data_IF_000276368861
#
_entry.id   IF_000276368861
#
_cell.length_a   1.000
_cell.length_b   1.000
_cell.length_c   1.000
_cell.angle_alpha   90.00
_cell.angle_beta   90.00
_cell.angle_gamma   90.00
#
_symmetry.space_group_name_H-M   'P 1'
#
loop_
_entity.id
_entity.type
_entity.pdbx_description
1 polymer ?
#
# COMPACT_ATOMS: atom_id res chain seq x y z
N UNK A 1 -10.10 -35.21 -6.00
CA UNK A 1 -10.15 -34.76 -4.24
C UNK A 1 -8.50 -33.96 -4.55
N UNK A 2 -8.28 -33.05 -5.24
CA UNK A 2 -6.96 -32.36 -5.14
C UNK A 2 -7.01 -31.61 -3.67
N UNK A 3 -6.12 -32.04 -3.05
CA UNK A 3 -5.30 -31.45 -1.75
C UNK A 3 -4.76 -30.36 -1.82
N UNK A 4 -5.31 -29.04 -1.09
CA UNK A 4 -4.98 -28.19 -1.21
C UNK A 4 -3.32 -27.88 -0.85
N UNK A 5 -2.77 -27.46 -2.18
CA UNK A 5 -1.30 -27.00 -1.96
C UNK A 5 -1.32 -25.58 -1.42
N UNK A 6 -1.26 -26.32 0.19
CA UNK A 6 -0.65 -25.05 0.86
C UNK A 6 0.53 -24.32 0.80
N UNK A 7 0.56 -23.21 -0.56
CA UNK A 7 1.97 -22.49 -0.84
C UNK A 7 2.64 -22.03 0.33
N UNK A 8 3.47 -22.97 1.41
CA UNK A 8 4.28 -22.32 2.49
C UNK A 8 3.97 -20.45 3.13
N UNK A 9 3.88 -20.00 1.70
CA UNK A 9 3.68 -18.49 1.83
C UNK A 9 2.80 -17.47 1.65
N UNK A 10 1.59 -18.51 2.02
CA UNK A 10 0.19 -17.65 2.19
C UNK A 10 0.02 -16.79 3.03
N UNK A 11 0.57 -17.45 4.80
CA UNK A 11 0.47 -16.35 5.41
C UNK A 11 1.73 -15.04 5.08
N UNK A 12 2.52 -14.77 4.52
CA UNK A 12 3.20 -13.66 4.33
C UNK A 12 2.18 -12.74 3.60
N UNK A 13 1.47 -13.31 2.68
CA UNK A 13 1.10 -12.50 1.81
C UNK A 13 -0.57 -11.58 2.85
N UNK A 14 -0.84 -12.87 3.74
CA UNK A 14 -2.17 -12.34 4.56
C UNK A 14 -1.20 -11.64 5.65
N UNK A 15 -0.16 -11.23 6.28
CA UNK A 15 0.82 -10.54 7.05
C UNK A 15 1.08 -9.11 6.14
N UNK A 16 1.75 -9.15 5.27
CA UNK A 16 1.73 -7.91 4.59
C UNK A 16 0.69 -6.75 4.58
N UNK A 17 -0.89 -7.58 3.80
CA UNK A 17 -2.00 -7.18 3.78
C UNK A 17 -2.54 -6.32 5.31
N UNK A 18 -2.32 -7.48 6.62
CA UNK A 18 -3.05 -6.70 7.84
C UNK A 18 -2.12 -5.99 8.20
N UNK A 19 -0.99 -6.12 8.22
CA UNK A 19 0.09 -4.70 8.12
C UNK A 19 -0.05 -3.28 7.46
N UNK A 20 -0.72 -3.57 6.34
CA UNK A 20 -1.01 -2.15 5.85
C UNK A 20 -2.19 -1.54 5.78
N UNK A 21 -3.24 -2.77 5.84
CA UNK A 21 -4.10 -2.44 6.36
C UNK A 21 -4.48 -1.79 7.72
N UNK A 22 -3.32 -2.24 8.82
CA UNK A 22 -3.61 -1.44 10.21
C UNK A 22 -2.53 -0.29 10.10
N UNK A 23 -2.07 -0.03 9.20
CA UNK A 23 -1.62 1.92 9.22
C UNK A 23 -2.41 2.37 8.62
N UNK A 24 -3.25 1.64 7.67
CA UNK A 24 -4.23 2.89 6.91
C UNK A 24 -5.26 2.95 7.91
N UNK A 25 -5.73 2.24 9.23
CA UNK A 25 -6.33 2.92 10.46
C UNK A 25 -5.87 4.01 10.82
N UNK A 26 -4.65 3.68 11.21
CA UNK A 26 -3.45 4.40 12.26
C UNK A 26 -3.59 5.63 11.75
N UNK A 27 -3.47 5.64 10.35
CA UNK A 27 -3.37 7.33 9.27
C UNK A 27 -4.71 7.96 9.50
N UNK A 28 -6.13 6.88 8.95
CA UNK A 28 -7.28 7.40 8.83
C UNK A 28 -7.43 8.17 10.94
N UNK A 29 -7.01 7.67 11.69
CA UNK A 29 -7.41 8.00 12.83
C UNK A 29 -6.59 9.06 13.30
N UNK A 30 -5.46 9.26 13.38
CA UNK A 30 -4.60 10.52 13.28
C UNK A 30 -5.31 11.76 12.06
N UNK A 31 -5.90 11.36 11.14
CA UNK A 31 -6.35 12.72 9.99
C UNK A 31 -7.53 13.06 10.92
N UNK A 32 -8.73 11.97 11.36
CA UNK A 32 -10.13 12.25 12.12
C UNK A 32 -9.72 12.93 13.15
N UNK A 33 -8.31 12.55 13.88
CA UNK A 33 -8.04 13.45 15.45
C UNK A 33 -7.68 15.12 15.42
N UNK A 34 -8.11 15.28 13.69
CA UNK A 34 -7.36 16.63 13.71
C UNK A 34 -5.41 17.13 13.49
N UNK A 35 -4.91 15.73 13.65
CA UNK A 35 -3.52 16.24 13.30
C UNK A 35 -3.18 15.35 11.95
N UNK A 36 -4.22 15.99 11.00
CA UNK A 36 -3.84 16.08 9.58
C UNK A 36 -2.40 15.52 8.95
N UNK A 37 -1.57 16.61 9.69
CA UNK A 37 -0.03 16.34 9.47
C UNK A 37 0.63 15.43 9.62
N UNK A 38 0.24 14.61 10.75
CA UNK A 38 0.91 12.89 11.21
C UNK A 38 -0.11 12.09 10.39
N UNK A 39 -1.22 12.46 10.00
CA UNK A 39 -2.03 11.36 9.42
C UNK A 39 -1.80 11.36 7.73
N UNK A 40 -1.63 12.31 7.12
CA UNK A 40 -1.42 12.45 6.10
C UNK A 40 0.40 11.69 6.01
N UNK A 41 0.85 12.13 6.80
CA UNK A 41 2.72 11.59 6.74
C UNK A 41 2.49 9.84 6.99
N UNK A 42 1.56 9.29 7.94
CA UNK A 42 1.03 8.40 7.97
C UNK A 42 0.74 7.03 6.68
N UNK A 43 -0.16 7.93 5.94
CA UNK A 43 -0.79 7.95 5.06
C UNK A 43 0.28 7.50 3.75
N UNK A 44 0.57 8.25 3.77
CA UNK A 44 1.87 8.33 2.67
C UNK A 44 2.75 7.01 3.01
N UNK A 45 3.52 6.44 3.82
CA UNK A 45 4.38 6.08 4.05
C UNK A 45 3.73 4.47 4.09
N UNK A 46 2.20 4.64 4.35
CA UNK A 46 1.63 3.20 3.82
C UNK A 46 1.67 2.57 2.55
N UNK A 47 1.09 4.03 1.23
CA UNK A 47 1.33 3.80 0.15
C UNK A 47 2.67 3.32 -0.89
N UNK A 48 3.66 4.33 0.15
CA UNK A 48 4.70 3.73 -0.41
C UNK A 48 5.85 2.03 -0.05
N UNK A 49 5.31 1.91 1.41
CA UNK A 49 5.19 0.54 1.58
C UNK A 49 4.44 -0.53 0.94
N UNK A 50 3.28 -0.60 0.72
CA UNK A 50 2.73 -1.13 0.06
C UNK A 50 2.61 -0.91 -1.64
N UNK A 51 3.40 -0.37 -2.28
CA UNK A 51 4.25 -0.16 -3.48
C UNK A 51 5.54 -0.92 -3.48
N UNK A 52 6.09 -1.10 -2.26
CA UNK A 52 7.35 -2.09 -2.04
C UNK A 52 6.88 -3.19 -1.77
N UNK A 53 5.96 -3.76 -0.82
CA UNK A 53 5.42 -5.07 -0.81
C UNK A 53 5.32 -5.30 -2.11
N UNK A 54 4.38 -4.57 -3.24
CA UNK A 54 3.66 -4.89 -4.13
C UNK A 54 5.10 -5.48 -5.42
N UNK A 55 5.85 -4.87 -5.37
CA UNK A 55 6.93 -4.37 -6.06
C UNK A 55 7.75 -5.81 -6.45
N UNK A 56 7.80 -6.32 -5.04
CA UNK A 56 8.53 -7.80 -4.67
C UNK A 56 7.69 -9.23 -4.65
N UNK A 57 6.30 -9.03 -4.60
CA UNK A 57 5.19 -10.39 -4.76
C UNK A 57 4.39 -9.68 -6.36
N UNK A 58 5.15 -10.47 -7.27
CA UNK A 58 4.71 -10.35 -9.03
C UNK A 58 3.75 -11.53 -8.70
N UNK A 59 2.42 -10.47 -9.22
CA UNK A 59 1.06 -10.89 -9.60
C UNK A 59 1.03 -11.91 -10.89
N UNK A 60 1.79 -13.03 -10.85
CA UNK A 60 1.60 -14.03 -11.84
C UNK A 60 -0.02 -14.16 -12.27
N UNK A 61 -0.14 -14.53 -13.40
CA UNK A 61 -1.61 -14.36 -13.80
C UNK A 61 -2.26 -13.22 -13.92
N UNK A 62 -2.58 -12.51 -15.06
CA UNK A 62 -3.74 -12.46 -16.34
C UNK A 62 -3.49 -11.78 -17.21
N UNK A 63 -3.17 -11.97 -18.20
CA UNK A 63 -3.28 -11.43 -19.76
C UNK A 63 -4.19 -10.24 -20.39
N UNK A 64 -5.42 -10.72 -20.04
CA UNK A 64 -6.70 -10.33 -20.00
C UNK A 64 -6.77 -8.94 -19.37
N UNK A 65 -6.06 -7.87 -18.54
CA UNK A 65 -6.21 -6.70 -17.94
C UNK A 65 -4.71 -6.10 -18.18
N UNK A 66 -4.23 -6.13 -19.07
CA UNK A 66 -2.79 -5.40 -19.26
C UNK A 66 -2.30 -3.57 -18.59
N UNK A 67 -3.71 -3.01 -18.99
CA UNK A 67 -3.96 -1.68 -17.87
C UNK A 67 -4.33 -1.76 -16.99
N UNK A 68 -4.82 -2.70 -15.98
CA UNK A 68 -4.92 -2.26 -14.35
C UNK A 68 -3.33 -3.59 -13.89
N UNK A 69 -2.20 -3.31 -14.65
CA UNK A 69 -1.33 -3.95 -14.66
C UNK A 69 -0.70 -3.99 -12.96
N UNK A 70 -0.15 -4.77 -12.67
CA UNK A 70 0.80 -4.43 -11.12
C UNK A 70 1.82 -3.11 -11.46
N UNK A 71 2.30 -3.41 -12.05
CA UNK A 71 3.12 -2.25 -12.70
C UNK A 71 2.24 -0.63 -12.76
N UNK A 72 1.35 -0.76 -13.37
CA UNK A 72 0.52 0.63 -12.91
C UNK A 72 0.04 0.93 -11.29
N UNK A 73 -0.07 0.04 -10.72
CA UNK A 73 -0.44 0.08 -9.17
C UNK A 73 0.62 0.63 -8.09
N UNK A 74 1.77 0.21 -8.66
CA UNK A 74 3.20 0.70 -8.17
C UNK A 74 3.39 1.81 -8.49
N UNK A 75 3.16 2.05 -9.81
CA UNK A 75 3.63 3.58 -10.44
C UNK A 75 2.75 4.55 -9.51
N UNK A 76 1.43 4.15 -9.24
CA UNK A 76 0.47 5.27 -8.97
C UNK A 76 0.25 5.24 -7.25
N UNK A 77 1.03 4.18 -6.50
CA UNK A 77 1.28 4.57 -5.35
C UNK A 77 2.13 5.25 -4.72
N UNK A 78 3.86 5.11 -5.43
CA UNK A 78 4.81 5.66 -5.81
C UNK A 78 4.27 7.00 -5.72
N UNK A 79 3.88 7.39 -6.72
CA UNK A 79 3.06 8.73 -6.99
C UNK A 79 2.84 9.52 -6.24
N UNK A 80 1.01 8.95 -5.60
CA UNK A 80 0.90 9.36 -4.73
C UNK A 80 1.37 9.54 -3.25
N UNK A 81 2.00 8.26 -2.84
CA UNK A 81 2.85 8.67 -1.88
C UNK A 81 3.61 9.78 -1.65
N UNK A 82 4.57 9.60 -2.70
CA UNK A 82 5.51 10.69 -2.49
C UNK A 82 4.70 12.13 -2.68
N UNK A 83 3.83 12.53 -3.35
CA UNK A 83 2.41 13.58 -3.68
C UNK A 83 1.87 13.96 -1.91
N UNK A 84 2.10 12.81 -1.72
CA UNK A 84 0.98 13.41 -0.14
C UNK A 84 2.64 13.51 0.67
N UNK A 85 3.65 13.10 0.32
CA UNK A 85 5.10 13.61 1.45
C UNK A 85 4.99 14.87 1.41
N UNK A 86 5.12 15.76 0.24
CA UNK A 86 5.31 16.66 -0.71
C UNK A 86 4.26 18.02 -0.34
N UNK A 87 3.07 17.27 -0.03
CA UNK A 87 1.91 18.27 0.11
C UNK A 87 2.10 18.79 1.61
N UNK A 88 2.55 17.54 2.81
CA UNK A 88 2.85 18.14 4.18
C UNK A 88 4.18 18.83 4.30
N UNK A 89 4.76 18.73 2.91
CA UNK A 89 5.73 19.29 3.79
C UNK A 89 6.28 20.65 2.65
N UNK A 90 5.14 21.21 1.94
CA UNK A 90 5.20 22.54 1.39
C UNK A 90 4.01 23.40 2.41
N UNK A 91 3.56 22.50 3.00
CA UNK A 91 1.83 23.82 3.69
C UNK A 91 2.92 23.96 4.93
N UNK A 92 2.63 25.17 5.22
CA UNK A 92 3.32 25.74 6.65
C UNK A 92 2.45 25.21 7.65
N UNK A 93 3.19 24.97 8.85
CA UNK A 93 2.75 24.60 9.89
C UNK A 93 2.24 25.62 10.74
#
# INVERSE_FOLDING_TARGET
MGIFKHDPAWWRRQVAFLIVLALLIVSAAFVLADHWRRGVTVLAGTALLTAAFRSFLPADYVEMLEVRSQRFDVIFLLVVGTALLFLVMTVPS
#
